data_IF_641316494448
#
_entry.id   IF_641316494448
#
_cell.length_a   1.000
_cell.length_b   1.000
_cell.length_c   1.000
_cell.angle_alpha   90.00
_cell.angle_beta   90.00
_cell.angle_gamma   90.00
#
_symmetry.space_group_name_H-M   'P 1'
#
loop_
_entity.id
_entity.type
_entity.pdbx_description
1 polymer ?
#
# COMPACT_ATOMS: atom_id res chain seq x y z
N UNK A 1 88.16 61.81 -4.41
CA UNK A 1 86.89 61.15 -3.57
C UNK A 1 85.63 61.22 -3.77
N UNK A 2 85.08 62.43 -4.17
CA UNK A 2 83.85 62.62 -4.49
C UNK A 2 83.18 61.31 -5.35
N UNK A 3 84.25 60.76 -6.35
CA UNK A 3 83.52 60.14 -7.53
C UNK A 3 82.99 58.39 -7.01
N UNK A 4 84.02 58.12 -6.06
CA UNK A 4 83.73 57.03 -5.38
C UNK A 4 82.75 56.82 -4.79
N UNK A 5 81.85 58.10 -3.94
CA UNK A 5 80.98 57.65 -3.35
C UNK A 5 79.87 58.30 -4.29
N UNK A 6 79.86 58.51 -5.24
CA UNK A 6 78.80 58.74 -6.38
C UNK A 6 78.26 57.32 -7.15
N UNK A 7 79.52 56.57 -7.47
CA UNK A 7 79.65 55.25 -7.56
C UNK A 7 79.02 54.01 -6.99
N UNK A 8 79.55 54.31 -5.54
CA UNK A 8 78.60 53.38 -4.67
C UNK A 8 77.24 53.88 -4.06
N UNK A 9 76.72 54.93 -4.43
CA UNK A 9 75.26 55.59 -4.38
C UNK A 9 74.46 55.04 -5.39
N UNK A 10 75.18 55.34 -7.01
CA UNK A 10 74.53 54.43 -7.68
C UNK A 10 74.34 52.71 -8.12
N UNK A 11 75.46 52.37 -6.93
CA UNK A 11 75.33 51.08 -7.26
C UNK A 11 73.80 50.42 -6.01
N UNK A 12 74.09 51.25 -5.00
CA UNK A 12 72.46 51.01 -3.90
C UNK A 12 71.36 51.50 -4.99
N UNK A 13 71.28 52.89 -5.69
CA UNK A 13 70.27 53.23 -6.63
C UNK A 13 69.75 51.63 -7.47
N UNK A 14 70.79 51.09 -7.79
CA UNK A 14 70.92 50.28 -9.01
C UNK A 14 70.57 48.88 -8.45
N UNK A 15 70.76 48.58 -6.87
CA UNK A 15 70.52 47.34 -5.96
C UNK A 15 68.88 47.22 -5.13
N UNK A 16 68.69 48.44 -5.41
CA UNK A 16 66.98 48.69 -4.84
C UNK A 16 65.99 48.80 -6.28
N UNK A 17 66.46 48.79 -7.54
CA UNK A 17 65.61 48.92 -8.28
C UNK A 17 64.60 48.13 -7.99
N UNK A 18 63.48 48.08 -7.96
CA UNK A 18 62.27 47.06 -7.69
C UNK A 18 61.84 47.61 -8.78
N UNK A 19 61.78 48.21 -9.87
CA UNK A 19 61.27 48.19 -11.09
C UNK A 19 60.75 46.83 -11.95
N UNK A 20 61.90 46.30 -12.03
CA UNK A 20 62.18 44.87 -12.49
C UNK A 20 61.82 44.13 -11.80
N UNK A 21 61.47 43.56 -10.40
CA UNK A 21 60.56 42.68 -9.68
C UNK A 21 59.05 43.03 -10.17
N UNK A 22 58.79 44.35 -9.70
CA UNK A 22 57.46 44.79 -9.80
C UNK A 22 56.79 44.68 -11.15
N UNK A 23 57.86 44.99 -12.21
CA UNK A 23 57.02 44.43 -13.33
C UNK A 23 56.90 42.88 -13.81
N UNK A 24 57.42 42.22 -12.98
CA UNK A 24 57.64 40.91 -13.00
C UNK A 24 56.55 40.01 -12.46
N UNK A 25 56.20 40.88 -11.56
CA UNK A 25 55.18 40.21 -10.78
C UNK A 25 54.06 40.70 -11.63
N UNK A 26 53.50 41.95 -11.95
CA UNK A 26 52.52 42.60 -12.42
C UNK A 26 52.24 41.48 -13.68
N UNK A 27 53.12 41.34 -14.47
CA UNK A 27 53.13 40.62 -15.80
C UNK A 27 52.66 38.93 -15.49
N UNK A 28 52.96 38.40 -14.50
CA UNK A 28 52.87 37.23 -13.53
C UNK A 28 51.35 37.32 -13.29
N UNK A 29 50.95 38.12 -13.10
CA UNK A 29 49.69 38.39 -12.13
C UNK A 29 48.90 38.45 -13.40
N UNK A 30 48.98 39.03 -14.12
CA UNK A 30 48.34 39.27 -15.45
C UNK A 30 48.45 38.06 -16.11
N UNK A 31 49.13 37.41 -16.99
CA UNK A 31 49.00 36.11 -16.95
C UNK A 31 48.50 34.60 -16.22
N UNK A 32 48.64 35.07 -14.95
CA UNK A 32 47.94 33.98 -14.06
C UNK A 32 46.56 33.94 -14.09
N UNK A 33 45.79 35.17 -14.12
CA UNK A 33 44.57 35.55 -13.43
C UNK A 33 43.82 35.75 -14.93
N UNK A 34 44.64 36.77 -15.47
CA UNK A 34 43.45 37.05 -17.11
C UNK A 34 44.05 36.26 -17.92
N UNK A 35 45.20 35.86 -18.50
CA UNK A 35 45.44 34.83 -19.98
C UNK A 35 45.05 33.22 -19.80
N UNK A 36 45.80 32.69 -18.51
CA UNK A 36 45.53 31.15 -18.36
C UNK A 36 44.24 31.00 -17.79
N UNK A 37 43.07 31.98 -17.30
CA UNK A 37 41.44 31.89 -17.12
C UNK A 37 40.47 31.76 -18.38
N UNK A 38 41.05 32.98 -19.05
CA UNK A 38 40.26 33.03 -20.29
C UNK A 38 38.70 33.46 -20.18
N UNK A 39 38.13 32.53 -21.55
CA UNK A 39 36.95 32.75 -21.43
C UNK A 39 35.95 31.63 -20.39
N UNK A 40 36.89 30.72 -19.82
CA UNK A 40 36.44 29.21 -18.72
C UNK A 40 34.85 29.17 -18.16
N UNK A 41 35.25 30.52 -17.85
CA UNK A 41 34.04 30.71 -16.56
C UNK A 41 32.63 31.23 -17.51
N UNK A 42 32.88 32.17 -18.67
CA UNK A 42 31.72 32.39 -19.13
C UNK A 42 31.46 31.47 -19.63
N UNK A 43 32.07 30.52 -20.63
CA UNK A 43 31.56 28.98 -20.91
C UNK A 43 31.02 28.27 -20.05
N UNK A 44 31.45 28.14 -18.73
CA UNK A 44 30.72 27.80 -17.48
C UNK A 44 28.98 28.35 -17.37
N UNK A 45 29.20 29.49 -17.32
CA UNK A 45 28.19 30.23 -17.56
C UNK A 45 26.92 30.00 -18.23
N UNK A 46 27.60 29.76 -19.56
CA UNK A 46 26.64 29.42 -21.06
C UNK A 46 25.92 28.05 -21.02
N UNK A 47 27.40 26.88 -20.17
CA UNK A 47 27.15 25.34 -20.05
C UNK A 47 25.31 25.61 -18.97
N UNK A 48 26.00 26.17 -17.78
CA UNK A 48 24.97 26.18 -16.72
C UNK A 48 23.69 26.67 -17.28
N UNK A 49 23.52 27.63 -18.35
CA UNK A 49 22.25 28.55 -18.34
C UNK A 49 21.46 27.49 -19.93
N UNK A 50 22.43 27.13 -20.39
CA UNK A 50 21.71 25.66 -21.84
C UNK A 50 21.37 24.67 -20.51
N UNK A 51 21.81 24.23 -19.81
CA UNK A 51 20.91 22.85 -18.67
C UNK A 51 20.38 23.22 -18.35
N UNK A 52 20.06 24.96 -17.36
CA UNK A 52 18.48 24.96 -17.07
C UNK A 52 17.53 25.68 -17.46
N UNK A 53 17.76 26.10 -19.09
CA UNK A 53 16.71 26.18 -20.20
C UNK A 53 16.14 24.72 -20.54
N UNK A 54 16.87 23.80 -20.56
CA UNK A 54 17.16 22.38 -21.23
C UNK A 54 16.09 21.96 -20.41
N UNK A 55 16.41 21.24 -19.16
CA UNK A 55 15.80 21.36 -17.67
C UNK A 55 14.07 22.17 -17.35
N UNK A 56 13.91 22.99 -17.60
CA UNK A 56 12.52 24.38 -17.53
C UNK A 56 11.75 23.77 -18.56
N UNK A 57 12.54 23.73 -19.23
CA UNK A 57 11.25 23.81 -21.16
C UNK A 57 11.19 21.66 -21.30
N UNK A 58 11.39 20.81 -20.99
CA UNK A 58 11.85 19.48 -21.35
C UNK A 58 11.21 18.95 -19.77
N UNK A 59 12.34 18.75 -19.16
CA UNK A 59 11.75 17.86 -17.67
C UNK A 59 11.05 18.08 -17.20
N UNK A 60 10.95 19.38 -16.35
CA UNK A 60 9.74 19.91 -15.71
C UNK A 60 8.40 19.59 -16.49
N UNK A 61 7.97 19.82 -17.32
CA UNK A 61 6.66 19.34 -18.63
C UNK A 61 6.64 17.96 -18.50
N UNK A 62 8.08 17.05 -18.80
CA UNK A 62 7.52 15.85 -18.71
C UNK A 62 7.36 15.40 -17.36
N UNK A 63 8.13 15.34 -16.32
CA UNK A 63 8.10 15.02 -14.79
C UNK A 63 6.40 15.47 -14.43
N UNK A 64 5.45 16.44 -14.51
CA UNK A 64 4.47 16.48 -14.26
C UNK A 64 3.36 15.98 -15.05
N UNK A 65 3.71 15.87 -16.28
CA UNK A 65 2.50 15.05 -17.21
C UNK A 65 2.68 13.09 -16.67
N UNK A 66 4.05 12.83 -16.07
CA UNK A 66 4.17 11.55 -15.94
C UNK A 66 3.73 11.00 -14.24
N UNK A 67 4.03 11.97 -13.21
CA UNK A 67 3.28 12.05 -12.17
C UNK A 67 1.77 12.47 -12.15
N UNK A 68 1.32 13.19 -12.83
CA UNK A 68 -0.15 12.99 -12.67
C UNK A 68 -0.98 11.84 -13.38
N UNK A 69 0.01 11.29 -14.45
CA UNK A 69 -1.04 10.18 -15.01
C UNK A 69 -0.62 8.89 -14.00
N UNK A 70 0.48 8.51 -13.52
CA UNK A 70 1.08 7.85 -12.82
C UNK A 70 -0.06 8.19 -11.12
N UNK A 71 -0.13 8.88 -10.53
CA UNK A 71 -1.25 9.28 -10.07
C UNK A 71 -2.60 8.95 -9.90
N UNK A 72 -2.91 9.43 -11.33
CA UNK A 72 -4.37 8.94 -11.76
C UNK A 72 -4.45 7.38 -11.78
N UNK A 73 -3.63 6.70 -12.63
CA UNK A 73 -3.56 5.25 -12.39
C UNK A 73 -3.77 4.37 -11.15
N UNK A 74 -2.91 4.97 -9.89
CA UNK A 74 -2.77 4.34 -8.91
C UNK A 74 -3.98 4.63 -7.98
N UNK A 75 -4.61 6.06 -8.03
CA UNK A 75 -6.31 6.29 -7.72
C UNK A 75 -7.42 4.98 -8.25
N UNK A 76 -6.99 4.73 -9.92
CA UNK A 76 -7.56 4.15 -9.85
C UNK A 76 -7.81 2.63 -9.95
N UNK A 77 -6.69 2.33 -9.99
CA UNK A 77 -6.48 0.69 -9.06
C UNK A 77 -6.44 0.88 -7.08
N UNK A 78 -6.06 1.85 -6.32
CA UNK A 78 -6.73 1.82 -5.37
C UNK A 78 -8.29 1.64 -5.24
N UNK A 79 -9.45 2.76 -6.15
CA UNK A 79 -10.43 2.22 -6.14
C UNK A 79 -11.13 0.99 -6.61
N UNK A 80 -10.75 0.14 -7.63
CA UNK A 80 -10.63 -0.89 -7.70
C UNK A 80 -10.57 -2.06 -6.83
N UNK A 81 -9.69 -1.92 -5.77
CA UNK A 81 -9.15 -3.06 -4.56
C UNK A 81 -10.22 -2.28 -3.82
N UNK A 82 -10.47 -1.53 -3.43
CA UNK A 82 -11.25 -1.18 -2.31
C UNK A 82 -12.55 -1.76 -2.91
N UNK A 83 -13.44 -1.33 -4.10
CA UNK A 83 -14.45 -2.09 -4.23
C UNK A 83 -14.37 -3.88 -4.49
N UNK A 84 -13.60 -4.41 -4.58
CA UNK A 84 -13.27 -5.93 -4.34
C UNK A 84 -13.63 -5.79 -2.98
N UNK A 85 -12.71 -5.48 -2.56
CA UNK A 85 -12.62 -5.84 -0.61
C UNK A 85 -14.06 -5.26 -0.25
N UNK A 86 -15.00 -4.48 -0.62
CA UNK A 86 -16.57 -3.98 -0.24
C UNK A 86 -17.11 -5.00 -0.66
N UNK A 87 -17.04 -5.46 -1.93
CA UNK A 87 -18.06 -6.74 -2.36
C UNK A 87 -17.59 -8.15 -1.64
N UNK A 88 -16.39 -8.54 -0.97
CA UNK A 88 -15.91 -9.53 -0.53
C UNK A 88 -16.28 -9.88 1.16
N UNK A 89 -16.94 -8.07 1.53
CA UNK A 89 -17.30 -7.63 3.08
C UNK A 89 -18.84 -8.28 2.71
N UNK A 90 -19.24 -7.50 1.91
CA UNK A 90 -20.77 -8.33 1.36
C UNK A 90 -21.00 -9.51 1.16
N UNK A 91 -20.30 -10.32 0.21
CA UNK A 91 -20.18 -11.69 0.20
C UNK A 91 -20.59 -12.86 1.58
N UNK A 92 -19.35 -12.13 2.52
CA UNK A 92 -18.94 -12.68 3.83
C UNK A 92 -19.96 -12.72 5.14
N UNK A 93 -20.78 -11.23 4.60
CA UNK A 93 -21.92 -10.81 5.67
C UNK A 93 -22.67 -12.07 5.32
N UNK A 94 -23.47 -12.20 3.95
CA UNK A 94 -24.43 -12.51 3.43
C UNK A 94 -24.13 -13.70 3.84
N UNK A 95 -22.80 -14.65 3.70
CA UNK A 95 -22.31 -16.00 3.99
C UNK A 95 -22.73 -16.38 5.24
N UNK A 96 -22.89 -15.13 6.06
CA UNK A 96 -23.17 -15.22 7.42
C UNK A 96 -24.49 -15.66 8.06
N UNK A 97 -25.37 -14.82 7.34
CA UNK A 97 -26.57 -14.65 7.10
C UNK A 97 -27.10 -16.27 7.12
N UNK A 98 -26.59 -16.74 5.56
CA UNK A 98 -26.77 -18.04 4.97
C UNK A 98 -26.66 -19.21 6.33
N UNK A 99 -25.15 -18.95 6.76
CA UNK A 99 -25.53 -20.06 8.10
C UNK A 99 -25.90 -20.32 8.92
N UNK A 100 -26.46 -18.86 9.78
CA UNK A 100 -27.27 -19.03 10.27
C UNK A 100 -28.80 -19.37 10.27
N UNK A 101 -29.27 -19.26 8.80
CA UNK A 101 -30.43 -19.48 8.21
C UNK A 101 -30.45 -21.15 8.12
N UNK A 102 -29.44 -21.62 8.08
CA UNK A 102 -29.04 -23.63 7.99
C UNK A 102 -29.03 -24.16 9.37
N UNK A 103 -28.80 -23.03 10.36
CA UNK A 103 -28.24 -23.49 11.84
C UNK A 103 -30.50 -23.68 12.35
N UNK A 104 -30.67 -22.71 11.58
CA UNK A 104 -32.37 -22.61 12.20
C UNK A 104 -33.04 -23.90 11.31
N UNK A 105 -32.71 -24.03 10.62
CA UNK A 105 -33.81 -25.19 9.78
C UNK A 105 -33.02 -26.45 10.36
N UNK A 106 -32.23 -26.60 10.65
CA UNK A 106 -31.24 -27.75 10.99
C UNK A 106 -32.05 -27.80 12.77
N UNK A 107 -32.02 -26.76 13.77
CA UNK A 107 -32.97 -27.27 14.50
C UNK A 107 -34.00 -27.32 14.78
N UNK A 108 -34.83 -26.88 13.02
CA UNK A 108 -36.69 -26.92 13.22
C UNK A 108 -36.71 -28.37 12.69
N UNK A 109 -35.97 -29.46 12.26
CA UNK A 109 -35.77 -30.34 11.48
C UNK A 109 -35.55 -31.06 12.61
N UNK A 110 -34.44 -31.04 13.72
CA UNK A 110 -34.67 -32.10 14.72
C UNK A 110 -35.83 -32.18 16.09
N UNK A 111 -35.98 -30.63 15.90
CA UNK A 111 -37.30 -30.50 16.64
C UNK A 111 -38.43 -31.44 16.00
N UNK A 112 -38.92 -31.08 15.00
CA UNK A 112 -40.07 -31.91 14.37
C UNK A 112 -39.89 -33.50 14.31
N UNK A 113 -38.52 -33.87 13.80
CA UNK A 113 -38.10 -35.15 14.09
C UNK A 113 -38.51 -35.65 15.68
N UNK A 114 -37.89 -35.15 16.38
CA UNK A 114 -38.58 -35.48 17.81
C UNK A 114 -39.96 -35.73 18.05
N UNK A 115 -40.71 -34.40 17.65
CA UNK A 115 -42.47 -34.47 17.70
C UNK A 115 -42.94 -35.38 17.20
N UNK A 116 -42.51 -35.92 15.49
CA UNK A 116 -42.89 -37.41 15.49
C UNK A 116 -42.41 -38.52 16.17
N UNK A 117 -41.12 -38.68 16.16
CA UNK A 117 -40.97 -39.92 17.36
C UNK A 117 -41.93 -39.97 18.89
N UNK A 118 -42.14 -38.69 19.53
CA UNK A 118 -43.10 -38.62 20.62
C UNK A 118 -44.47 -38.87 20.07
N UNK A 119 -44.78 -38.72 18.68
CA UNK A 119 -46.31 -38.87 18.92
C UNK A 119 -46.02 -40.13 17.95
N UNK A 120 -45.64 -40.92 17.58
CA UNK A 120 -45.47 -42.15 16.90
C UNK A 120 -45.47 -43.35 18.32
N UNK A 121 -44.57 -43.21 19.46
CA UNK A 121 -44.81 -43.31 20.47
C UNK A 121 -45.77 -43.51 21.43
N UNK A 122 -46.47 -42.27 21.25
CA UNK A 122 -47.66 -42.33 21.93
C UNK A 122 -49.06 -43.07 21.45
N UNK A 123 -48.70 -43.10 19.56
CA UNK A 123 -50.21 -43.88 19.30
C UNK A 123 -50.02 -45.24 19.30
N UNK A 124 -48.45 -45.85 19.46
CA UNK A 124 -47.94 -46.95 19.54
C UNK A 124 -48.32 -47.93 21.37
N UNK A 125 -48.31 -46.99 21.76
CA UNK A 125 -49.34 -47.18 23.32
C UNK A 125 -50.20 -46.98 23.60
N UNK A 126 -51.03 -46.75 22.70
CA UNK A 126 -52.47 -46.59 23.12
C UNK A 126 -52.95 -47.58 22.37
N UNK A 127 -52.34 -48.13 20.56
CA UNK A 127 -52.48 -49.31 20.34
C UNK A 127 -52.34 -50.56 21.01
N UNK A 128 -51.61 -50.51 21.54
CA UNK A 128 -50.88 -51.71 22.50
C UNK A 128 -52.25 -51.70 23.85
N UNK A 129 -52.30 -50.94 24.49
CA UNK A 129 -53.22 -50.45 25.30
C UNK A 129 -55.29 -51.33 24.69
N UNK A 130 -55.27 -51.16 23.74
CA UNK A 130 -56.32 -51.49 23.10
C UNK A 130 -56.88 -52.45 22.57
N UNK A 131 -55.52 -53.10 21.81
CA UNK A 131 -55.06 -54.62 22.07
C UNK A 131 -55.09 -55.16 23.12
N UNK A 132 -54.79 -54.95 24.28
CA UNK A 132 -55.10 -55.75 25.43
C UNK A 132 -56.46 -55.29 26.03
N UNK A 133 -57.30 -54.65 25.86
CA UNK A 133 -58.53 -54.37 26.19
C UNK A 133 -59.32 -55.17 25.26
N UNK A 134 -58.93 -55.21 24.31
CA UNK A 134 -59.81 -55.87 23.24
C UNK A 134 -59.69 -57.29 23.58
N UNK A 135 -58.38 -58.03 23.75
CA UNK A 135 -58.23 -59.26 24.38
C UNK A 135 -59.21 -59.49 25.51
N UNK A 136 -59.05 -58.62 26.50
CA UNK A 136 -59.97 -58.99 28.00
C UNK A 136 -61.26 -58.99 27.39
N UNK A 137 -61.72 -58.38 26.87
CA UNK A 137 -63.19 -58.10 26.32
C UNK A 137 -63.45 -59.40 25.80
N UNK A 138 -62.77 -60.09 24.80
CA UNK A 138 -63.03 -61.40 24.14
C UNK A 138 -62.91 -62.72 24.69
N UNK A 139 -61.88 -62.88 26.05
CA UNK A 139 -61.83 -63.56 27.16
C UNK A 139 -63.18 -63.81 28.17
N UNK A 140 -63.64 -62.16 28.39
CA UNK A 140 -64.51 -61.88 29.19
C UNK A 140 -65.84 -62.80 28.20
N UNK A 141 -66.17 -62.56 27.09
CA UNK A 141 -67.05 -63.19 26.31
C UNK A 141 -67.79 -64.04 26.48
N UNK A 142 -66.11 -65.05 25.79
CA UNK A 142 -66.07 -66.23 26.11
C UNK A 142 -66.31 -67.05 27.62
N UNK A 143 -66.18 -66.29 28.10
CA UNK A 143 -66.35 -67.11 29.68
C UNK A 143 -68.19 -66.54 29.60
N UNK A 144 -68.45 -65.81 29.60
CA UNK A 144 -69.92 -65.73 29.57
C UNK A 144 -70.67 -66.82 28.69
N UNK A 145 -70.19 -66.63 27.70
CA UNK A 145 -70.63 -67.88 26.09
C UNK A 145 -70.87 -69.58 26.99
N UNK A 146 -69.44 -69.46 27.57
CA UNK A 146 -69.54 -71.04 28.31
C UNK A 146 -70.35 -70.79 29.65
N UNK A 147 -70.61 -69.89 30.12
CA UNK A 147 -71.80 -69.75 31.32
C UNK A 147 -73.23 -70.11 31.05
N UNK A 148 -73.05 -69.92 29.65
CA UNK A 148 -74.75 -69.80 29.44
C UNK A 148 -75.23 -71.07 28.62
N UNK A 149 -74.21 -72.14 28.38
CA UNK A 149 -74.45 -73.39 28.13
C UNK A 149 -74.69 -74.33 29.75
#
# INVERSE_FOLDING_TARGET
MSDVFKDISNIWDRLFDHKGFLSGEINFTLKEFEEKRGDNEVDNLFKTIENLTDIKDTHINQLKDNVNESVIESNRQLSEALQVCNNLSKLQDESNQNKLLDENINKRKLALDKFIDDITTEYSQINTEHEKQEANLRKVYEELEKKLI
#
